data_IF_758484525274
#
_entry.id   IF_758484525274
#
_cell.length_a   1.000
_cell.length_b   1.000
_cell.length_c   1.000
_cell.angle_alpha   90.00
_cell.angle_beta   90.00
_cell.angle_gamma   90.00
#
_symmetry.space_group_name_H-M   'P 1'
#
loop_
_entity.id
_entity.type
_entity.pdbx_description
1 polymer ?
#
# COMPACT_ATOMS: atom_id res chain seq x y z
N UNK A 1 4.28 34.21 -17.01
CA UNK A 1 4.94 33.89 -15.68
C UNK A 1 4.13 32.45 -15.31
N UNK A 2 4.86 31.62 -15.10
CA UNK A 2 4.54 30.38 -14.99
C UNK A 2 3.96 29.85 -13.99
N UNK A 3 2.95 28.81 -14.40
CA UNK A 3 2.03 28.46 -13.79
C UNK A 3 2.55 26.77 -13.02
N UNK A 4 2.98 27.07 -11.34
CA UNK A 4 3.90 26.30 -10.55
C UNK A 4 2.92 25.25 -11.24
N UNK A 5 3.32 23.78 -11.35
CA UNK A 5 3.02 22.54 -11.60
C UNK A 5 3.11 22.11 -9.84
N UNK A 6 1.82 22.45 -9.09
CA UNK A 6 2.04 21.81 -7.40
C UNK A 6 1.21 20.53 -7.94
N UNK A 7 2.10 19.19 -7.73
CA UNK A 7 1.64 17.64 -7.93
C UNK A 7 0.96 17.82 -6.06
N UNK A 8 0.28 17.19 -6.10
CA UNK A 8 -0.52 16.65 -4.94
C UNK A 8 0.61 15.36 -4.15
N UNK A 9 1.03 16.25 -2.51
CA UNK A 9 1.57 15.46 -2.15
C UNK A 9 0.71 13.67 -2.09
N UNK A 10 0.81 13.24 -2.44
CA UNK A 10 0.88 11.59 -1.75
C UNK A 10 1.03 11.34 -0.58
N UNK A 11 0.45 10.37 0.38
CA UNK A 11 0.48 9.85 1.47
C UNK A 11 2.05 9.32 1.53
N UNK A 12 2.87 8.72 0.78
CA UNK A 12 4.11 8.20 0.48
C UNK A 12 4.74 9.16 0.42
N UNK A 13 5.03 10.65 0.66
CA UNK A 13 5.81 11.36 0.46
C UNK A 13 6.33 12.19 2.44
N UNK A 14 5.48 11.01 3.33
CA UNK A 14 6.04 11.47 4.69
C UNK A 14 7.05 10.51 5.28
N UNK A 15 7.86 9.99 4.10
CA UNK A 15 9.18 9.24 4.90
C UNK A 15 10.01 9.56 4.39
N UNK A 16 11.49 9.81 5.32
CA UNK A 16 12.51 9.88 5.36
C UNK A 16 13.05 9.20 4.22
N UNK A 17 13.75 9.62 3.48
CA UNK A 17 14.69 9.25 2.40
C UNK A 17 16.20 8.21 2.92
N UNK A 18 16.07 8.53 4.60
CA UNK A 18 17.42 8.12 5.07
C UNK A 18 16.64 6.54 5.94
N UNK A 19 15.15 6.53 6.00
CA UNK A 19 14.97 4.94 6.17
C UNK A 19 15.07 3.79 5.98
N UNK A 20 16.28 3.10 6.55
CA UNK A 20 16.41 1.82 6.42
C UNK A 20 15.01 0.99 5.85
N UNK A 21 14.78 -0.12 4.99
CA UNK A 21 13.90 -0.79 4.98
C UNK A 21 13.78 -1.94 3.72
N UNK A 22 12.29 -2.37 3.34
CA UNK A 22 12.37 -3.39 2.37
C UNK A 22 11.28 -3.01 1.19
N UNK A 23 11.73 -3.01 0.08
CA UNK A 23 10.97 -2.49 -1.26
C UNK A 23 9.76 -3.42 -1.60
N UNK A 24 8.73 -3.18 -1.47
CA UNK A 24 7.72 -4.43 -1.78
C UNK A 24 7.20 -4.17 -3.37
N UNK A 25 7.64 -4.75 -4.62
CA UNK A 25 6.86 -4.56 -5.83
C UNK A 25 5.47 -5.04 -5.85
N UNK A 26 4.74 -4.42 -6.70
CA UNK A 26 3.21 -5.00 -6.36
C UNK A 26 3.27 -4.83 -7.91
N UNK A 27 2.95 -6.51 -8.33
CA UNK A 27 2.45 -6.90 -9.78
C UNK A 27 0.92 -6.94 -9.73
N UNK A 28 0.00 -6.92 -9.18
CA UNK A 28 -0.98 -6.80 -8.99
C UNK A 28 -1.65 -8.08 -7.62
N UNK A 29 -1.13 -8.17 -7.07
CA UNK A 29 -1.46 -8.97 -6.01
C UNK A 29 -2.32 -8.45 -4.88
N UNK A 30 -3.42 -9.13 -4.72
CA UNK A 30 -4.25 -8.92 -3.43
C UNK A 30 -3.29 -9.12 -2.21
N UNK A 31 -2.32 -9.73 -2.35
CA UNK A 31 -1.44 -9.70 -0.75
C UNK A 31 -0.42 -8.52 -0.74
N UNK A 32 0.14 -7.75 -1.61
CA UNK A 32 0.82 -7.06 -1.75
C UNK A 32 1.31 -5.74 -0.27
N UNK A 33 -0.24 -5.46 -0.57
CA UNK A 33 -0.37 -4.65 1.08
C UNK A 33 0.19 -5.37 2.19
N UNK A 34 -0.42 -7.10 2.62
CA UNK A 34 0.04 -7.84 3.28
C UNK A 34 1.24 -8.19 3.69
N UNK A 35 1.71 -8.11 2.46
CA UNK A 35 3.20 -7.96 2.76
C UNK A 35 3.78 -7.09 3.18
N UNK A 36 3.91 -5.99 3.08
CA UNK A 36 4.26 -4.77 3.58
C UNK A 36 4.12 -4.50 5.00
N UNK A 37 2.41 -4.97 5.29
CA UNK A 37 1.83 -4.73 6.38
C UNK A 37 2.96 -6.18 7.46
N UNK A 38 3.21 -7.36 7.04
CA UNK A 38 3.99 -7.99 7.73
C UNK A 38 5.62 -7.65 7.75
N UNK A 39 6.42 -6.57 6.79
CA UNK A 39 7.60 -6.54 7.74
C UNK A 39 7.54 -5.18 8.51
N UNK A 40 6.32 -4.40 8.51
CA UNK A 40 5.98 -3.19 9.85
C UNK A 40 5.73 -4.18 11.15
N UNK A 41 5.48 -5.38 11.03
CA UNK A 41 4.90 -6.14 11.95
C UNK A 41 6.04 -6.47 12.21
N UNK A 42 7.33 -7.19 11.77
CA UNK A 42 8.26 -7.20 12.24
C UNK A 42 9.49 -6.11 12.68
N UNK A 43 8.77 -4.78 12.75
CA UNK A 43 9.64 -3.16 13.02
C UNK A 43 10.44 -2.81 11.74
N UNK A 44 10.10 -3.24 11.00
CA UNK A 44 11.25 -2.37 9.66
C UNK A 44 10.29 -1.99 8.57
N UNK A 45 10.34 -0.81 8.68
CA UNK A 45 10.24 0.17 7.39
C UNK A 45 9.59 -0.71 5.92
N UNK A 46 8.46 -0.42 4.86
CA UNK A 46 8.20 -1.07 4.08
C UNK A 46 7.73 0.11 2.59
N UNK A 47 7.95 0.11 1.99
CA UNK A 47 7.83 0.80 0.83
C UNK A 47 6.95 -0.33 -0.16
N UNK A 48 5.64 -0.09 -0.65
CA UNK A 48 5.28 -0.74 -1.32
C UNK A 48 5.35 0.20 -2.91
N UNK A 49 5.58 -0.23 -3.89
CA UNK A 49 5.66 0.32 -5.20
C UNK A 49 5.07 -0.70 -6.47
N UNK A 50 5.11 0.28 -7.57
CA UNK A 50 4.52 -0.75 -8.80
C UNK A 50 5.90 -0.98 -9.44
N UNK A 51 5.72 -2.11 -10.65
CA UNK A 51 6.39 -2.37 -11.21
C UNK A 51 6.97 -1.16 -12.66
N UNK A 52 6.25 -0.48 -12.36
CA UNK A 52 7.16 0.51 -13.03
C UNK A 52 7.65 1.86 -12.57
N UNK A 53 8.04 1.54 -11.60
CA UNK A 53 8.99 2.66 -10.44
C UNK A 53 10.16 2.66 -10.37
N UNK A 54 10.90 3.64 -10.93
CA UNK A 54 12.58 4.13 -11.03
C UNK A 54 13.25 3.72 -9.98
N UNK A 55 14.22 3.48 -9.97
CA UNK A 55 15.08 3.91 -8.44
C UNK A 55 15.25 5.06 -7.99
N UNK A 56 15.71 5.91 -8.26
CA UNK A 56 15.48 7.42 -8.22
C UNK A 56 14.07 7.97 -7.34
N UNK A 57 12.93 7.90 -7.61
CA UNK A 57 11.53 7.62 -7.48
C UNK A 57 11.71 6.28 -5.61
N UNK A 58 12.45 5.53 -5.48
CA UNK A 58 12.25 4.57 -4.51
C UNK A 58 13.51 5.21 -3.74
N UNK A 59 14.55 5.63 -3.80
CA UNK A 59 15.84 6.03 -3.29
C UNK A 59 15.23 7.57 -2.52
N UNK A 60 14.43 8.67 -3.38
CA UNK A 60 14.44 9.79 -2.87
C UNK A 60 13.29 9.48 -1.90
N UNK A 61 12.54 8.61 -1.26
CA UNK A 61 11.94 7.96 -0.54
C UNK A 61 12.08 7.34 0.57
N UNK A 62 13.35 5.92 1.07
CA UNK A 62 13.92 5.50 1.77
C UNK A 62 15.32 5.35 0.90
N UNK A 63 15.96 4.45 1.97
CA UNK A 63 17.61 3.34 1.79
C UNK A 63 16.82 2.25 1.91
N UNK A 64 16.77 1.69 0.52
CA UNK A 64 16.79 0.27 0.42
C UNK A 64 17.33 -0.70 1.09
N UNK A 65 17.35 -1.78 1.46
CA UNK A 65 17.98 -3.22 2.44
C UNK A 65 17.70 -4.49 1.19
N UNK A 66 16.50 -4.56 0.39
CA UNK A 66 16.15 -5.35 0.27
C UNK A 66 14.55 -4.98 -0.36
N UNK A 67 14.80 -5.82 -1.62
CA UNK A 67 13.19 -6.36 -2.46
C UNK A 67 12.57 -7.35 -2.18
N UNK A 68 11.27 -7.34 -1.99
CA UNK A 68 10.48 -8.48 -2.27
C UNK A 68 9.30 -7.99 -3.83
N UNK A 69 9.13 -8.87 -4.19
CA UNK A 69 8.76 -9.17 -5.72
C UNK A 69 7.39 -9.60 -5.21
N UNK A 70 6.34 -9.00 -5.21
CA UNK A 70 4.82 -9.81 -5.04
C UNK A 70 4.52 -11.04 -5.73
N UNK A 71 3.11 -11.57 -4.98
CA UNK A 71 2.40 -12.35 -5.96
C UNK A 71 2.01 -11.62 -7.19
N UNK A 72 0.89 -12.31 -8.41
CA UNK A 72 0.40 -11.67 -9.38
C UNK A 72 -0.55 -12.53 -9.22
N UNK A 73 -1.39 -11.78 -10.70
CA UNK A 73 -3.00 -12.81 -11.60
C UNK A 73 -2.05 -12.88 -11.77
N UNK A 74 -0.94 -12.58 -13.39
CA UNK A 74 -0.62 -12.88 -14.84
C UNK A 74 0.12 -14.30 -14.94
N UNK A 75 0.28 -14.56 -15.65
CA UNK A 75 1.50 -16.16 -16.22
C UNK A 75 2.75 -14.80 -16.96
N UNK A 76 3.57 -15.12 -16.28
CA UNK A 76 4.96 -14.37 -16.81
C UNK A 76 4.94 -14.61 -18.45
N UNK A 77 4.37 -15.57 -19.64
CA UNK A 77 4.69 -15.66 -20.99
C UNK A 77 3.30 -14.30 -21.50
N UNK A 78 2.59 -13.94 -20.86
CA UNK A 78 1.32 -13.50 -21.01
C UNK A 78 2.14 -11.92 -21.50
N UNK A 79 1.38 -11.22 -22.72
CA UNK A 79 1.80 -10.04 -23.97
C UNK A 79 2.28 -8.83 -22.96
N UNK A 80 1.36 -8.98 -21.73
CA UNK A 80 1.56 -7.63 -21.24
C UNK A 80 1.69 -8.32 -19.61
N UNK A 81 2.41 -8.96 -19.15
CA UNK A 81 2.49 -9.68 -18.01
C UNK A 81 3.72 -8.30 -17.13
N UNK A 82 3.54 -7.69 -16.12
CA UNK A 82 4.12 -7.24 -15.49
C UNK A 82 5.67 -8.25 -15.17
N UNK A 83 6.62 -7.07 -15.66
CA UNK A 83 8.26 -6.60 -15.44
C UNK A 83 8.98 -6.61 -14.52
N UNK A 84 9.76 -7.29 -13.72
CA UNK A 84 10.50 -6.66 -12.89
C UNK A 84 11.32 -5.61 -13.33
N UNK A 85 11.59 -4.06 -12.67
CA UNK A 85 11.96 -3.11 -13.37
C UNK A 85 13.99 -3.74 -13.12
N UNK A 86 14.32 -3.24 -14.10
CA UNK A 86 16.05 -3.96 -14.38
C UNK A 86 17.02 -3.35 -12.97
N UNK A 87 16.47 -2.04 -12.34
CA UNK A 87 17.36 -2.04 -11.63
C UNK A 87 17.30 -2.75 -10.59
N UNK A 88 16.54 -3.58 -10.55
CA UNK A 88 15.94 -4.50 -9.07
C UNK A 88 17.36 -5.61 -9.38
N UNK A 89 17.87 -5.86 -10.44
CA UNK A 89 19.31 -6.42 -10.88
C UNK A 89 20.39 -6.18 -11.10
N UNK A 90 20.45 -4.35 -11.45
CA UNK A 90 21.64 -4.11 -11.08
C UNK A 90 22.19 -3.10 -9.68
N UNK A 91 21.06 -3.60 -8.92
CA UNK A 91 21.78 -2.98 -7.53
C UNK A 91 21.90 -4.49 -6.95
N UNK A 92 22.94 -4.38 -5.95
CA UNK A 92 23.17 -5.45 -5.21
C UNK A 92 22.36 -5.48 -4.23
N UNK A 93 21.52 -5.57 -4.52
CA UNK A 93 20.43 -5.80 -3.20
C UNK A 93 19.86 -7.10 -2.87
N UNK A 94 19.69 -7.98 -1.72
CA UNK A 94 18.94 -8.82 -1.37
C UNK A 94 17.15 -9.12 -2.46
N UNK A 95 16.80 -9.87 -2.83
CA UNK A 95 15.79 -10.16 -3.55
C UNK A 95 15.20 -11.31 -2.95
N UNK A 96 13.96 -11.13 -2.34
CA UNK A 96 12.76 -12.45 -2.36
C UNK A 96 11.53 -11.93 -2.98
N UNK A 97 11.22 -13.01 -3.95
CA UNK A 97 10.13 -13.61 -4.97
C UNK A 97 9.03 -14.32 -4.55
N UNK A 98 7.74 -14.24 -4.14
CA UNK A 98 6.76 -14.69 -4.03
C UNK A 98 5.91 -14.89 -5.06
N UNK A 99 6.01 -16.03 -4.98
CA UNK A 99 4.21 -16.75 -6.24
C UNK A 99 4.75 -16.40 -7.82
N UNK A 100 4.08 -15.53 -8.12
CA UNK A 100 4.33 -14.96 -9.50
C UNK A 100 5.80 -13.98 -9.63
N UNK A 101 6.42 -13.21 -8.09
CA UNK A 101 7.68 -12.76 -8.29
C UNK A 101 8.80 -13.89 -8.52
N UNK A 102 8.52 -15.19 -7.97
CA UNK A 102 9.39 -15.92 -8.10
C UNK A 102 9.38 -16.43 -9.76
N UNK A 103 8.21 -16.87 -10.09
CA UNK A 103 8.18 -16.88 -11.58
C UNK A 103 9.08 -16.41 -12.81
N UNK A 104 8.68 -14.70 -12.32
CA UNK A 104 9.06 -13.57 -13.01
C UNK A 104 10.19 -13.13 -12.80
N UNK A 105 11.33 -14.13 -11.57
CA UNK A 105 13.03 -13.86 -11.65
C UNK A 105 13.44 -15.15 -12.18
N UNK A 106 12.82 -16.14 -12.31
CA UNK A 106 12.95 -17.44 -12.84
C UNK A 106 13.20 -16.89 -14.79
N UNK A 107 11.98 -16.90 -15.15
CA UNK A 107 11.71 -16.19 -16.59
C UNK A 107 12.61 -14.73 -16.67
N UNK A 108 12.56 -14.04 -16.32
CA UNK A 108 13.60 -12.79 -16.44
C UNK A 108 15.51 -13.39 -16.12
N UNK A 109 15.44 -14.16 -15.85
CA UNK A 109 16.92 -14.67 -15.54
C UNK A 109 17.43 -16.28 -16.67
N UNK A 110 16.19 -16.41 -17.90
CA UNK A 110 16.75 -17.08 -18.52
C UNK A 110 16.02 -18.93 -18.66
N UNK A 111 15.57 -18.61 -17.33
CA UNK A 111 15.03 -20.35 -16.58
C UNK A 111 13.35 -20.33 -17.35
N UNK A 112 12.71 -21.54 -17.43
CA UNK A 112 11.29 -21.99 -17.71
C UNK A 112 10.49 -21.90 -17.10
N UNK A 113 9.33 -21.20 -17.43
CA UNK A 113 7.78 -21.16 -16.16
C UNK A 113 6.81 -21.77 -17.11
N UNK A 114 6.11 -22.75 -17.15
CA UNK A 114 5.01 -23.25 -18.25
C UNK A 114 3.68 -23.95 -17.52
N UNK A 115 2.21 -23.66 -17.85
CA UNK A 115 1.27 -24.18 -17.19
C UNK A 115 1.10 -25.19 -16.56
N UNK A 116 1.13 -25.53 -15.23
CA UNK A 116 1.04 -27.04 -14.68
C UNK A 116 -0.08 -27.38 -14.79
N UNK A 117 -0.03 -28.23 -15.19
CA UNK A 117 -1.15 -29.63 -15.08
C UNK A 117 -1.86 -30.26 -13.84
N UNK A 118 -0.85 -30.04 -12.71
CA UNK A 118 -1.38 -30.01 -11.57
C UNK A 118 -1.48 -28.60 -10.66
N UNK A 119 -2.22 -28.30 -10.81
CA UNK A 119 -2.43 -26.64 -9.96
C UNK A 119 -2.21 -27.16 -8.66
N UNK A 120 -1.70 -26.05 -7.68
CA UNK A 120 -2.04 -26.29 -6.33
C UNK A 120 -2.06 -25.01 -5.84
N UNK A 121 -3.48 -25.05 -4.90
CA UNK A 121 -3.85 -24.36 -4.25
C UNK A 121 -4.59 -24.74 -2.90
N UNK A 122 -4.38 -24.21 -1.68
CA UNK A 122 -4.49 -24.70 -0.44
C UNK A 122 -3.08 -25.26 0.11
N UNK A 123 -3.45 -26.24 1.38
CA UNK A 123 -2.35 -26.21 1.79
C UNK A 123 -1.11 -27.49 1.09
N UNK A 124 -0.17 -27.59 1.40
CA UNK A 124 0.98 -28.12 1.27
C UNK A 124 2.08 -28.03 2.18
N UNK A 125 2.73 -29.31 2.26
CA UNK A 125 4.00 -29.59 3.20
C UNK A 125 4.85 -29.50 2.35
N UNK A 126 6.11 -28.03 2.60
CA UNK A 126 7.31 -28.38 2.30
C UNK A 126 8.01 -29.04 2.59
N UNK A 127 9.21 -29.17 2.33
CA UNK A 127 10.49 -30.28 2.93
C UNK A 127 11.51 -29.45 2.15
N UNK A 128 12.68 -29.33 3.11
CA UNK A 128 13.89 -28.42 2.93
C UNK A 128 14.72 -29.63 2.22
N UNK A 129 15.44 -29.23 1.11
CA UNK A 129 15.90 -29.94 0.41
C UNK A 129 17.68 -30.07 1.05
N UNK A 130 17.59 -28.50 1.75
CA UNK A 130 19.15 -28.75 2.72
C UNK A 130 19.23 -28.10 4.00
N UNK A 131 19.98 -28.78 4.89
CA UNK A 131 19.22 -28.00 6.34
C UNK A 131 20.18 -26.91 6.29
N UNK A 132 21.10 -25.97 5.19
CA UNK A 132 21.74 -24.70 4.88
C UNK A 132 21.17 -23.33 4.55
N UNK A 133 19.56 -23.70 4.18
CA UNK A 133 19.07 -22.35 3.87
C UNK A 133 18.67 -21.65 4.67
N UNK A 134 19.57 -20.10 4.88
CA UNK A 134 19.55 -18.74 5.71
C UNK A 134 17.77 -18.48 5.71
N UNK A 135 17.03 -18.81 4.77
CA UNK A 135 15.56 -18.56 4.77
C UNK A 135 14.74 -19.30 6.03
N UNK A 136 15.13 -20.72 6.16
CA UNK A 136 14.82 -21.62 6.84
C UNK A 136 15.19 -21.83 8.16
N UNK A 137 16.06 -20.88 8.89
CA UNK A 137 16.63 -21.27 9.51
C UNK A 137 16.27 -21.29 10.73
N UNK A 138 16.21 -22.31 11.98
CA UNK A 138 15.94 -22.19 13.03
C UNK A 138 14.09 -22.85 12.71
N UNK A 139 13.86 -23.57 11.83
CA UNK A 139 12.25 -24.03 11.21
C UNK A 139 12.66 -25.41 11.22
N UNK A 140 11.85 -26.70 11.31
CA UNK A 140 11.48 -27.63 11.03
C UNK A 140 11.66 -27.94 9.80
N UNK A 141 12.28 -29.86 9.20
CA UNK A 141 12.73 -30.06 7.66
C UNK A 141 11.55 -29.51 7.05
N UNK A 142 10.61 -30.04 7.76
CA UNK A 142 8.61 -29.86 7.00
C UNK A 142 8.04 -29.32 7.35
N UNK A 143 7.26 -28.20 7.13
CA UNK A 143 6.22 -27.47 7.67
C UNK A 143 5.25 -27.03 6.63
N UNK A 144 3.95 -26.80 7.25
CA UNK A 144 2.92 -26.58 6.19
C UNK A 144 2.89 -24.95 5.14
N UNK A 145 2.92 -24.89 4.11
CA UNK A 145 2.45 -23.73 3.79
C UNK A 145 1.27 -23.42 2.72
N UNK A 146 0.98 -22.19 2.87
CA UNK A 146 -0.04 -22.26 1.58
C UNK A 146 -0.14 -21.95 -0.39
N UNK A 147 -0.26 -22.86 -0.88
CA UNK A 147 0.10 -22.55 -2.33
C UNK A 147 -1.11 -21.91 -3.25
N UNK A 148 -1.16 -21.24 -4.05
CA UNK A 148 -2.06 -20.90 -5.07
C UNK A 148 -1.13 -20.59 -6.55
N UNK A 149 -1.13 -21.01 -7.39
CA UNK A 149 -0.51 -20.79 -8.18
C UNK A 149 -0.78 -22.07 -9.23
N UNK A 150 -1.10 -21.19 -10.66
CA UNK A 150 -1.85 -22.78 -12.03
C UNK A 150 -0.19 -22.67 -12.78
N UNK A 151 0.99 -22.05 -12.74
CA UNK A 151 1.92 -21.93 -13.39
C UNK A 151 3.44 -22.71 -12.45
N UNK A 152 4.54 -23.45 -13.20
CA UNK A 152 5.23 -23.95 -12.12
C UNK A 152 6.87 -23.54 -13.25
N UNK A 153 7.60 -23.37 -12.19
CA UNK A 153 8.97 -23.80 -12.58
C UNK A 153 9.59 -25.16 -13.30
N UNK A 154 9.83 -25.11 -14.78
CA UNK A 154 10.39 -26.22 -15.33
C UNK A 154 11.92 -26.52 -15.30
N UNK A 155 12.44 -25.08 -15.89
CA UNK A 155 14.40 -24.99 -14.99
C UNK A 155 14.50 -23.62 -14.56
N UNK A 156 15.54 -23.67 -14.06
CA UNK A 156 16.14 -23.03 -13.44
C UNK A 156 17.35 -22.53 -14.28
N UNK A 157 17.79 -21.24 -13.87
CA UNK A 157 19.06 -20.39 -14.44
C UNK A 157 20.06 -20.65 -13.73
N UNK A 158 21.03 -21.06 -14.04
CA UNK A 158 22.42 -21.87 -13.74
C UNK A 158 23.03 -20.90 -11.99
N UNK A 159 22.66 -20.14 -11.86
CA UNK A 159 22.93 -19.35 -11.21
C UNK A 159 21.77 -19.71 -9.76
N UNK A 160 21.04 -20.27 -9.83
CA UNK A 160 19.82 -20.27 -8.78
C UNK A 160 19.89 -22.48 -8.82
N UNK A 161 19.42 -22.40 -7.59
CA UNK A 161 19.50 -24.37 -7.01
C UNK A 161 17.90 -24.12 -6.08
N UNK A 162 16.88 -25.47 -6.39
CA UNK A 162 16.16 -25.64 -5.37
C UNK A 162 16.55 -26.14 -4.18
N UNK A 163 15.54 -25.22 -2.79
CA UNK A 163 16.20 -24.92 -1.33
C UNK A 163 15.05 -25.78 -1.45
N UNK A 164 13.60 -25.87 -1.77
CA UNK A 164 12.46 -26.94 -0.70
C UNK A 164 11.76 -27.82 -1.92
N UNK A 165 10.75 -28.54 -1.74
CA UNK A 165 9.99 -28.94 -2.67
C UNK A 165 8.31 -29.37 -1.74
N UNK A 166 7.45 -29.77 -2.57
CA UNK A 166 5.98 -30.05 -1.73
C UNK A 166 5.92 -31.81 -2.59
N UNK A 167 5.10 -32.07 -2.58
CA UNK A 167 5.02 -33.57 -3.24
C UNK A 167 4.86 -33.31 -4.92
N UNK A 168 3.61 -31.80 -5.11
CA UNK A 168 3.73 -31.47 -6.52
C UNK A 168 4.62 -30.66 -7.10
N UNK A 169 5.13 -30.21 -6.41
CA UNK A 169 6.39 -28.87 -7.31
C UNK A 169 7.73 -29.01 -6.16
N UNK A 170 8.76 -29.52 -7.09
CA UNK A 170 9.94 -30.08 -7.17
C UNK A 170 10.69 -29.20 -6.95
N UNK A 171 10.21 -27.63 -7.07
CA UNK A 171 10.51 -25.88 -6.81
C UNK A 171 9.92 -25.42 -5.93
N UNK A 172 9.71 -25.36 -4.89
CA UNK A 172 9.05 -24.90 -4.21
C UNK A 172 9.22 -23.77 -3.34
N UNK A 173 10.72 -23.76 -3.68
CA UNK A 173 11.65 -22.58 -3.16
C UNK A 173 13.19 -22.51 -4.00
N UNK A 174 13.61 -21.58 -4.14
CA UNK A 174 15.25 -21.65 -4.73
C UNK A 174 15.51 -20.41 -4.39
N UNK A 175 16.97 -20.49 -4.79
CA UNK A 175 17.72 -19.19 -4.24
C UNK A 175 19.25 -19.66 -4.70
N UNK A 176 19.80 -18.36 -4.78
CA UNK A 176 21.73 -18.62 -4.97
C UNK A 176 22.63 -19.08 -3.75
N UNK A 177 21.60 -18.66 -2.29
CA UNK A 177 21.87 -18.92 -1.27
C UNK A 177 22.66 -17.46 -0.67
N UNK A 178 22.59 -16.64 -1.65
CA UNK A 178 23.52 -15.19 -1.30
C UNK A 178 22.59 -14.17 -1.36
N UNK A 179 22.02 -13.81 -2.21
CA UNK A 179 21.01 -12.97 -2.03
C UNK A 179 19.73 -12.72 -2.66
N UNK A 180 19.94 -13.96 -3.59
CA UNK A 180 18.14 -14.24 -4.64
C UNK A 180 17.76 -15.49 -3.71
N UNK A 181 16.70 -15.37 -3.67
CA UNK A 181 15.53 -16.24 -2.57
C UNK A 181 14.29 -15.72 -3.73
N UNK A 182 13.41 -17.18 -3.40
CA UNK A 182 12.13 -17.08 -3.84
C UNK A 182 11.53 -18.13 -3.84
N UNK A 183 10.37 -17.75 -3.82
CA UNK A 183 9.05 -19.02 -2.58
C UNK A 183 8.02 -19.26 -4.05
N UNK A 184 7.39 -20.48 -4.03
CA UNK A 184 5.76 -20.60 -4.84
C UNK A 184 5.01 -20.57 -4.20
N UNK A 185 5.10 -20.34 -2.85
CA UNK A 185 3.80 -20.52 -2.13
C UNK A 185 3.98 -18.82 -1.14
N UNK A 186 3.24 -18.37 -0.47
CA UNK A 186 3.16 -17.64 0.21
C UNK A 186 3.05 -17.74 1.63
N UNK A 187 4.22 -16.46 2.12
CA UNK A 187 4.54 -16.56 3.53
C UNK A 187 3.77 -15.45 4.66
N UNK A 188 3.48 -14.92 3.49
CA UNK A 188 2.17 -13.68 4.29
C UNK A 188 1.09 -13.46 5.15
N UNK A 189 0.79 -14.78 4.23
CA UNK A 189 -0.66 -15.21 5.05
C UNK A 189 -1.02 -15.66 6.11
N UNK A 190 -2.10 -15.80 6.55
CA UNK A 190 -2.16 -16.99 7.92
C UNK A 190 -2.18 -18.53 7.70
N UNK A 191 -2.36 -18.78 6.55
CA UNK A 191 -2.19 -19.81 6.20
C UNK A 191 -1.02 -20.64 5.79
N UNK A 192 0.23 -19.90 5.95
CA UNK A 192 1.56 -20.09 6.32
C UNK A 192 2.40 -19.90 8.22
N UNK A 193 1.74 -20.89 8.56
CA UNK A 193 1.96 -20.79 10.13
C UNK A 193 2.91 -20.10 10.65
N UNK A 194 4.39 -20.96 9.98
CA UNK A 194 5.88 -19.74 10.09
C UNK A 194 6.29 -19.40 8.67
N UNK A 195 5.35 -19.13 8.08
CA UNK A 195 5.41 -17.37 7.01
C UNK A 195 6.30 -16.47 7.66
N UNK A 196 5.97 -15.95 8.97
CA UNK A 196 6.72 -14.81 9.79
C UNK A 196 8.16 -15.11 9.79
N UNK A 197 8.22 -16.61 9.91
CA UNK A 197 9.72 -16.80 10.37
C UNK A 197 10.78 -16.71 8.85
N UNK A 198 9.84 -17.07 7.84
CA UNK A 198 10.80 -17.06 6.49
C UNK A 198 11.07 -15.06 6.28
N UNK A 199 10.13 -14.84 6.98
CA UNK A 199 10.30 -13.03 6.34
C UNK A 199 10.74 -12.64 7.33
N UNK A 200 11.19 -12.82 8.48
CA UNK A 200 12.03 -12.43 9.32
C UNK A 200 13.27 -12.75 9.07
N UNK A 201 13.48 -14.09 8.72
CA UNK A 201 14.60 -14.44 8.30
C UNK A 201 15.59 -13.73 6.97
N UNK A 202 14.42 -13.34 5.71
CA UNK A 202 14.91 -12.32 5.12
C UNK A 202 15.54 -11.45 5.22
N UNK A 203 14.62 -10.69 6.47
CA UNK A 203 14.49 -9.29 6.57
C UNK A 203 16.07 -9.15 7.48
N UNK A 204 16.44 -9.99 8.17
CA UNK A 204 16.91 -9.93 9.49
C UNK A 204 18.51 -10.34 8.76
N UNK A 205 18.71 -11.49 8.32
CA UNK A 205 19.73 -12.30 8.44
C UNK A 205 20.49 -12.01 7.15
N UNK A 206 19.60 -11.99 5.85
CA UNK A 206 19.97 -11.66 4.90
C UNK A 206 19.80 -10.17 4.24
N UNK A 207 18.83 -9.49 4.43
CA UNK A 207 18.68 -8.03 4.47
C UNK A 207 19.51 -7.00 5.37
N UNK A 208 19.68 -7.23 6.53
CA UNK A 208 20.36 -6.85 7.93
C UNK A 208 19.88 -5.28 8.17
N UNK A 209 18.74 -5.86 8.19
CA UNK A 209 17.83 -4.95 8.27
C UNK A 209 17.85 -4.35 9.46
N UNK A 210 17.54 -3.39 10.42
CA UNK A 210 17.37 -2.31 11.52
C UNK A 210 16.17 -2.41 12.19
N UNK A 211 15.39 -2.89 13.15
CA UNK A 211 14.19 -3.14 13.72
C UNK A 211 13.92 -0.98 14.07
N UNK A 212 14.08 -0.62 13.30
CA UNK A 212 13.91 0.94 13.53
C UNK A 212 12.46 1.32 13.76
N UNK A 213 11.15 1.29 13.07
CA UNK A 213 10.16 1.48 12.41
C UNK A 213 9.24 0.82 13.84
N UNK A 214 8.29 2.07 14.14
CA UNK A 214 7.46 1.47 15.09
C UNK A 214 6.39 2.75 14.88
N UNK A 215 5.01 2.24 15.14
CA UNK A 215 3.67 3.19 15.13
C UNK A 215 4.17 4.84 16.04
N UNK A 216 5.07 4.42 16.85
CA UNK A 216 5.31 5.52 17.65
C UNK A 216 6.51 6.74 17.20
N UNK A 217 7.33 6.11 16.50
CA UNK A 217 8.30 6.64 15.76
C UNK A 217 7.93 7.57 14.20
N UNK A 218 6.76 6.64 13.94
CA UNK A 218 5.86 7.02 12.50
C UNK A 218 5.09 8.02 12.81
N UNK A 219 4.50 8.01 13.92
CA UNK A 219 3.83 9.35 14.45
C UNK A 219 4.47 10.65 14.66
N UNK A 220 6.05 10.17 15.39
CA UNK A 220 6.68 11.77 15.55
C UNK A 220 7.30 12.31 14.31
N UNK A 221 7.53 11.20 13.50
CA UNK A 221 7.78 11.95 12.10
C UNK A 221 7.18 11.97 11.59
N UNK A 222 5.64 11.53 11.21
CA UNK A 222 5.08 12.46 10.70
C UNK A 222 4.53 13.78 10.63
N UNK A 223 3.93 13.65 12.35
CA UNK A 223 3.75 15.22 13.30
C UNK A 223 5.17 16.47 12.51
N UNK A 224 6.14 16.25 12.65
CA UNK A 224 7.38 16.81 12.09
C UNK A 224 6.96 17.37 10.87
N UNK A 225 7.12 16.63 9.52
CA UNK A 225 6.71 16.81 8.49
C UNK A 225 5.73 17.49 8.02
N UNK A 226 4.63 17.46 8.68
CA UNK A 226 3.42 18.00 9.22
C UNK A 226 3.17 19.92 9.07
N UNK A 227 4.18 19.44 10.08
CA UNK A 227 4.20 21.04 10.67
C UNK A 227 5.39 21.70 9.82
N UNK A 228 6.43 21.28 9.47
CA UNK A 228 7.29 22.02 8.13
C UNK A 228 6.65 22.27 6.89
N UNK A 229 5.96 21.21 6.71
CA UNK A 229 4.71 21.51 5.23
C UNK A 229 3.76 22.51 5.16
N UNK A 230 2.71 22.92 6.52
CA UNK A 230 2.00 23.39 6.20
C UNK A 230 2.33 24.94 7.27
N UNK A 231 3.91 24.99 7.67
CA UNK A 231 4.29 26.26 8.04
C UNK A 231 3.34 27.09 9.28
N UNK A 232 3.25 28.36 8.61
CA UNK A 232 2.19 29.09 9.25
C UNK A 232 0.58 29.27 8.97
N UNK A 233 0.70 28.48 7.37
CA UNK A 233 -0.89 27.99 6.74
C UNK A 233 -1.79 27.50 8.22
N UNK A 234 -3.58 27.50 7.65
CA UNK A 234 -4.53 26.90 7.66
C UNK A 234 -4.54 25.77 6.81
N UNK A 235 -5.17 24.94 8.09
CA UNK A 235 -5.33 23.04 6.85
C UNK A 235 -7.02 22.99 7.14
N UNK A 236 -7.71 22.85 6.01
CA UNK A 236 -9.10 22.18 6.72
C UNK A 236 -8.64 20.90 6.36
N UNK A 237 -9.58 19.99 7.81
CA UNK A 237 -9.67 18.56 7.52
C UNK A 237 -11.28 17.90 7.42
N UNK A 238 -11.39 17.03 6.31
CA UNK A 238 -12.60 16.79 5.68
C UNK A 238 -12.67 15.72 6.91
N UNK A 239 -13.72 15.56 8.10
CA UNK A 239 -14.18 14.68 8.78
C UNK A 239 -15.35 13.80 8.74
N UNK A 240 -15.11 12.22 8.46
CA UNK A 240 -16.14 11.55 7.83
C UNK A 240 -16.88 11.18 9.39
N UNK A 241 -16.21 10.72 10.11
CA UNK A 241 -16.27 9.65 11.47
C UNK A 241 -15.67 8.63 11.54
N UNK A 242 -15.35 8.26 10.10
CA UNK A 242 -14.61 6.78 10.38
C UNK A 242 -12.67 7.09 10.66
N UNK A 243 -12.44 6.02 10.69
CA UNK A 243 -10.89 5.66 11.18
C UNK A 243 -9.93 6.19 10.61
N UNK A 244 -10.01 6.62 9.18
CA UNK A 244 -9.22 6.81 8.57
C UNK A 244 -9.02 8.68 8.56
N UNK A 245 -10.07 9.15 8.37
CA UNK A 245 -10.26 10.33 8.89
C UNK A 245 -9.99 10.40 10.33
N UNK A 246 -10.47 10.37 10.92
CA UNK A 246 -10.06 10.73 12.54
C UNK A 246 -8.52 10.15 12.79
N UNK A 247 -7.63 9.33 12.23
CA UNK A 247 -6.46 9.16 12.45
C UNK A 247 -5.66 10.44 11.71
N UNK A 248 -6.20 10.71 10.55
CA UNK A 248 -5.74 12.24 9.81
C UNK A 248 -5.65 13.42 10.66
N UNK A 249 -7.03 13.35 11.32
CA UNK A 249 -7.23 14.36 11.71
C UNK A 249 -6.64 14.58 13.16
N UNK A 250 -5.77 13.64 13.89
CA UNK A 250 -5.57 13.78 15.15
C UNK A 250 -3.80 13.74 15.19
N UNK A 251 -3.26 13.37 13.93
CA UNK A 251 -2.19 13.43 13.21
C UNK A 251 -1.66 15.02 13.04
N UNK A 252 -2.48 15.42 12.35
CA UNK A 252 -2.74 17.29 11.63
C UNK A 252 -2.73 17.94 13.24
N UNK A 253 -3.94 18.09 13.93
CA UNK A 253 -3.70 18.19 15.24
C UNK A 253 -2.39 18.14 15.95
N UNK A 254 -1.97 16.89 16.31
CA UNK A 254 -0.98 17.14 16.84
C UNK A 254 -0.12 17.29 16.48
N UNK A 255 0.48 17.73 15.45
CA UNK A 255 1.60 18.48 14.19
C UNK A 255 1.25 20.18 14.62
N UNK A 256 0.09 20.76 14.08
CA UNK A 256 -0.56 21.69 13.82
C UNK A 256 -1.52 22.80 15.01
N UNK A 257 -2.26 21.84 15.53
CA UNK A 257 -2.92 22.09 16.70
C UNK A 257 -3.76 23.11 16.28
N UNK A 258 -3.91 24.53 16.77
CA UNK A 258 -5.12 25.33 15.94
C UNK A 258 -5.44 25.88 14.98
N UNK A 259 -4.31 25.86 13.84
CA UNK A 259 -3.92 25.86 12.55
C UNK A 259 -5.00 25.07 11.90
N UNK A 260 -5.76 23.66 12.95
CA UNK A 260 -6.58 22.49 11.90
C UNK A 260 -7.50 23.05 12.37
N UNK A 261 -8.60 23.55 11.42
CA UNK A 261 -10.22 22.86 11.33
C UNK A 261 -10.97 21.98 11.11
N UNK A 262 -11.42 20.85 11.41
CA UNK A 262 -12.26 20.03 11.02
C UNK A 262 -13.39 20.27 10.04
N UNK A 263 -14.14 20.03 8.94
CA UNK A 263 -15.15 19.81 8.31
C UNK A 263 -15.63 19.00 8.52
N UNK A 264 -17.38 18.89 9.30
CA UNK A 264 -18.22 17.88 9.08
C UNK A 264 -19.44 18.17 8.44
N UNK A 265 -19.58 16.96 7.80
CA UNK A 265 -20.68 17.58 6.75
C UNK A 265 -21.69 16.87 6.57
N UNK A 266 -22.81 16.95 7.20
CA UNK A 266 -24.11 15.76 7.21
C UNK A 266 -24.98 16.11 5.79
N UNK A 267 -25.00 14.85 5.00
CA UNK A 267 -25.12 14.94 3.94
C UNK A 267 -26.04 14.09 3.39
N UNK A 268 -27.27 14.21 4.80
CA UNK A 268 -28.36 13.25 4.62
C UNK A 268 -28.66 12.09 4.56
N UNK A 269 -27.26 11.27 4.03
CA UNK A 269 -27.44 9.81 4.66
C UNK A 269 -26.19 9.26 5.29
N UNK A 270 -26.18 9.86 6.37
CA UNK A 270 -25.47 9.14 8.18
C UNK A 270 -26.57 8.36 8.36
N UNK A 271 -25.82 7.25 9.15
CA UNK A 271 -26.48 6.35 10.08
C UNK A 271 -26.97 7.52 11.48
N UNK A 272 -28.44 7.37 11.99
CA UNK A 272 -28.82 7.22 12.92
C UNK A 272 -28.39 7.75 14.23
N UNK A 273 -28.39 8.79 14.82
CA UNK A 273 -27.12 9.33 15.72
C UNK A 273 -25.93 9.59 15.32
N UNK A 274 -25.61 9.42 14.68
CA UNK A 274 -24.13 9.85 13.71
C UNK A 274 -23.73 11.06 13.86
N UNK A 275 -24.03 11.66 13.37
CA UNK A 275 -23.96 13.10 13.55
C UNK A 275 -24.04 13.59 15.25
N UNK A 276 -24.72 13.25 15.90
CA UNK A 276 -24.10 13.64 17.35
C UNK A 276 -22.92 13.29 17.97
N UNK A 277 -22.80 11.81 17.68
CA UNK A 277 -21.82 10.92 18.11
C UNK A 277 -20.29 11.74 17.65
N UNK A 278 -20.67 11.92 16.45
CA UNK A 278 -19.33 12.78 15.80
C UNK A 278 -18.86 14.04 16.33
N UNK A 279 -19.42 14.55 16.48
CA UNK A 279 -19.85 16.11 17.47
C UNK A 279 -19.13 15.81 18.78
N UNK A 280 -19.96 15.44 19.54
CA UNK A 280 -19.03 14.49 20.71
C UNK A 280 -17.96 13.94 21.00
N UNK A 281 -17.59 13.09 20.19
CA UNK A 281 -16.19 12.52 20.33
C UNK A 281 -15.20 13.61 19.72
N UNK A 282 -15.35 14.34 18.36
CA UNK A 282 -14.13 15.11 18.27
C UNK A 282 -14.33 16.44 19.30
N UNK A 283 -15.42 17.07 18.66
CA UNK A 283 -15.08 18.55 19.76
C UNK A 283 -15.07 18.54 21.26
N UNK A 284 -16.00 17.52 21.70
CA UNK A 284 -16.07 17.69 23.27
C UNK A 284 -15.02 16.95 24.07
N UNK A 285 -14.72 15.48 23.54
CA UNK A 285 -13.70 14.74 24.02
C UNK A 285 -12.04 15.23 23.50
N UNK A 286 -11.83 15.24 22.02
CA UNK A 286 -10.84 15.63 21.87
C UNK A 286 -10.28 16.87 21.42
N UNK A 287 -11.07 18.18 22.07
CA UNK A 287 -11.08 19.06 22.00
C UNK A 287 -10.48 20.05 20.43
N UNK A 288 -10.87 19.21 18.99
CA UNK A 288 -11.05 19.59 17.92
C UNK A 288 -11.12 20.58 18.02
N UNK A 289 -11.36 21.65 16.77
CA UNK A 289 -11.97 22.63 16.30
C UNK A 289 -13.47 22.23 15.31
N UNK A 290 -14.32 22.03 15.62
CA UNK A 290 -15.01 21.25 14.63
C UNK A 290 -16.08 21.94 14.01
N UNK A 291 -16.44 22.22 12.86
CA UNK A 291 -17.54 23.20 11.96
C UNK A 291 -18.15 21.70 11.74
N UNK A 292 -19.71 22.06 12.19
CA UNK A 292 -20.71 21.00 11.51
C UNK A 292 -21.69 21.91 10.61
N UNK A 293 -21.76 21.21 8.96
CA UNK A 293 -22.71 21.79 8.55
C UNK A 293 -23.65 20.50 8.01
N UNK A 294 -24.93 21.27 8.33
CA UNK A 294 -26.06 20.70 7.83
C UNK A 294 -26.43 20.84 6.29
N UNK A 295 -25.69 19.79 5.34
CA UNK A 295 -26.19 19.95 3.91
C UNK A 295 -26.87 18.97 3.55
N UNK A 296 -27.83 18.23 4.09
CA UNK A 296 -28.51 17.53 3.92
C UNK A 296 -29.43 17.31 2.91
N UNK A 297 -30.54 18.60 3.02
CA UNK A 297 -31.23 18.50 1.80
C UNK A 297 -30.87 18.98 0.24
N UNK A 298 -29.07 19.74 0.41
CA UNK A 298 -28.68 20.26 -0.82
C UNK A 298 -27.89 18.36 -1.75
N UNK A 299 -27.79 17.96 -0.73
CA UNK A 299 -27.13 16.44 -1.21
C UNK A 299 -28.43 15.69 -1.56
N UNK A 300 -29.47 15.64 -1.33
CA UNK A 300 -30.82 15.08 -1.79
C UNK A 300 -30.78 14.90 -2.87
N UNK A 301 -31.18 16.72 -3.03
CA UNK A 301 -31.97 17.07 -3.77
C UNK A 301 -31.14 16.98 -5.60
N UNK A 302 -30.07 16.56 -5.44
CA UNK A 302 -28.92 16.40 -6.51
C UNK A 302 -28.81 15.34 -7.00
N UNK A 303 -28.73 14.52 -5.51
CA UNK A 303 -29.00 13.19 -5.78
C UNK A 303 -30.44 12.99 -6.70
N UNK A 304 -31.55 13.60 -6.70
CA UNK A 304 -32.97 13.12 -7.09
C UNK A 304 -32.66 12.41 -8.36
N UNK A 305 -33.03 11.47 -9.00
CA UNK A 305 -33.83 10.18 -9.83
C UNK A 305 -32.40 9.89 -10.13
N UNK A 306 -31.24 10.36 -9.91
CA UNK A 306 -29.76 9.77 -10.22
C UNK A 306 -29.89 7.85 -9.76
N UNK A 307 -29.45 7.35 -10.75
CA UNK A 307 -29.82 5.78 -10.39
C UNK A 307 -28.53 5.04 -10.35
N UNK A 308 -27.50 5.95 -11.35
CA UNK A 308 -26.21 5.55 -11.60
C UNK A 308 -25.19 5.20 -10.53
N UNK A 309 -24.70 4.19 -10.06
CA UNK A 309 -23.72 4.57 -8.74
C UNK A 309 -22.90 5.34 -9.06
N UNK A 310 -22.33 5.25 -10.49
CA UNK A 310 -20.67 6.30 -10.55
C UNK A 310 -20.90 7.86 -10.93
N UNK A 311 -22.02 8.19 -11.12
CA UNK A 311 -23.15 9.53 -11.02
C UNK A 311 -23.33 10.35 -9.84
N UNK A 312 -24.14 8.82 -9.34
CA UNK A 312 -23.75 9.78 -7.80
C UNK A 312 -22.84 9.95 -6.98
N UNK A 313 -21.14 8.50 -7.10
CA UNK A 313 -20.13 9.42 -6.59
C UNK A 313 -19.54 10.46 -6.97
N UNK A 314 -19.16 10.52 -8.52
CA UNK A 314 -19.30 12.43 -8.80
C UNK A 314 -20.19 13.13 -8.47
N UNK A 315 -20.87 12.92 -8.04
CA UNK A 315 -22.31 14.35 -7.62
C UNK A 315 -21.67 14.38 -6.16
N UNK A 316 -22.29 13.42 -5.14
CA UNK A 316 -21.39 13.22 -3.92
C UNK A 316 -20.13 14.26 -3.62
N UNK A 317 -18.91 13.84 -4.69
CA UNK A 317 -17.62 14.33 -4.14
C UNK A 317 -17.32 15.65 -4.96
N UNK A 318 -17.84 16.25 -6.06
CA UNK A 318 -18.09 17.43 -5.97
C UNK A 318 -18.77 18.34 -5.28
N UNK A 319 -19.70 17.70 -4.64
CA UNK A 319 -20.69 18.43 -3.71
C UNK A 319 -19.83 19.07 -2.23
N UNK A 320 -19.34 17.72 -1.86
CA UNK A 320 -18.50 17.79 -0.50
C UNK A 320 -17.14 19.50 -1.15
N UNK A 321 -16.51 18.81 -2.29
CA UNK A 321 -15.79 20.16 -2.23
C UNK A 321 -16.38 21.30 -2.45
N UNK A 322 -17.52 21.55 -2.79
CA UNK A 322 -17.97 23.22 -2.93
C UNK A 322 -18.64 23.40 -1.57
N UNK A 323 -18.77 22.63 -0.75
CA UNK A 323 -19.21 22.78 0.69
C UNK A 323 -17.93 23.58 1.56
N UNK A 324 -16.76 22.77 1.16
CA UNK A 324 -15.32 23.22 2.15
C UNK A 324 -14.79 24.34 1.23
N UNK A 325 -15.05 24.56 -0.06
CA UNK A 325 -14.73 26.00 -0.77
C UNK A 325 -15.43 27.04 -0.08
N UNK A 326 -17.03 26.69 -0.19
CA UNK A 326 -18.09 28.07 0.48
C UNK A 326 -17.36 28.04 2.44
N UNK A 327 -16.72 27.69 2.91
CA UNK A 327 -16.68 27.54 4.27
C UNK A 327 -14.40 27.87 4.24
N UNK A 328 -14.33 27.79 3.50
CA UNK A 328 -12.82 27.81 3.36
C UNK A 328 -12.20 29.91 3.22
N UNK A 329 -13.14 30.44 3.46
CA UNK A 329 -12.77 32.09 3.81
C UNK A 329 -13.06 32.20 5.16
N UNK A 330 -13.86 31.11 5.89
CA UNK A 330 -14.45 31.79 7.16
C UNK A 330 -13.07 31.10 8.41
N UNK A 331 -12.14 30.07 7.65
CA UNK A 331 -11.44 29.41 7.89
C UNK A 331 -9.96 30.01 7.89
N UNK A 332 -9.73 31.07 7.97
CA UNK A 332 -8.28 31.72 8.31
C UNK A 332 -7.89 31.86 7.00
N UNK A 333 -8.54 31.55 5.74
CA UNK A 333 -8.30 31.64 4.37
C UNK A 333 -7.32 30.45 4.42
N UNK A 334 -7.58 29.25 4.80
CA UNK A 334 -7.15 28.07 4.61
C UNK A 334 -6.42 27.45 3.30
N UNK A 335 -5.44 27.00 2.77
CA UNK A 335 -4.44 26.45 2.11
C UNK A 335 -4.80 25.17 1.71
N UNK A 336 -5.05 24.01 2.19
CA UNK A 336 -4.93 22.77 2.29
C UNK A 336 -6.01 22.33 3.09
N UNK A 337 -6.31 21.08 1.93
CA UNK A 337 -7.44 20.62 2.39
C UNK A 337 -6.98 18.87 2.24
N UNK A 338 -7.31 18.22 3.50
CA UNK A 338 -6.58 17.21 4.44
C UNK A 338 -7.53 16.06 3.90
N UNK A 339 -7.81 15.20 3.71
CA UNK A 339 -8.72 14.22 3.24
C UNK A 339 -7.75 12.82 3.76
N UNK A 340 -8.48 11.64 4.88
CA UNK A 340 -8.41 10.17 4.96
C UNK A 340 -8.51 9.55 3.98
N UNK A 341 -7.08 9.40 3.28
CA UNK A 341 -7.59 8.01 2.10
C UNK A 341 -7.15 7.30 2.32
N UNK A 342 -7.34 5.88 2.24
CA UNK A 342 -6.37 4.35 2.39
C UNK A 342 -5.82 4.11 1.03
N UNK A 343 -4.46 3.87 0.97
CA UNK A 343 -3.93 3.28 -0.54
C UNK A 343 -4.35 2.46 -0.84
N UNK A 344 -5.07 1.27 -0.52
CA UNK A 344 -5.49 0.76 -1.52
C UNK A 344 -6.83 1.66 -2.45
N UNK A 345 -6.98 2.29 -1.74
CA UNK A 345 -8.17 3.33 -2.82
C UNK A 345 -7.09 3.98 -3.60
N UNK A 346 -6.21 4.54 -3.22
CA UNK A 346 -5.36 5.34 -4.53
C UNK A 346 -4.87 4.47 -5.58
N UNK A 347 -4.54 3.27 -5.36
CA UNK A 347 -4.24 2.45 -6.38
C UNK A 347 -5.42 1.99 -7.36
N UNK A 348 -6.75 1.85 -6.44
CA UNK A 348 -7.49 1.46 -7.27
C UNK A 348 -8.47 2.50 -8.38
N UNK A 349 -7.73 3.79 -8.03
CA UNK A 349 -7.95 4.82 -8.29
C UNK A 349 -7.25 5.13 -9.56
N UNK A 350 -5.96 4.86 -9.39
CA UNK A 350 -4.77 5.61 -10.19
C UNK A 350 -4.63 4.79 -11.74
N UNK A 351 -4.75 3.58 -12.06
CA UNK A 351 -5.25 2.58 -12.98
C UNK A 351 -5.26 3.57 -13.97
N UNK A 352 -4.01 4.19 -15.36
CA UNK A 352 -4.62 4.84 -16.56
C UNK A 352 -4.38 3.71 -17.44
N UNK A 353 -3.91 2.71 -17.08
CA UNK A 353 -3.01 2.07 -18.37
C UNK A 353 -2.78 0.67 -18.52
N UNK A 354 -3.49 0.09 -17.26
CA UNK A 354 -3.09 -1.80 -17.25
C UNK A 354 -4.54 -2.35 -17.79
N UNK A 355 -4.47 -2.59 -18.20
CA UNK A 355 -5.96 -3.24 -19.29
C UNK A 355 -6.07 -4.35 -18.89
N UNK A 356 -6.12 -5.38 -17.55
CA UNK A 356 -5.56 -6.57 -16.66
C UNK A 356 -6.44 -6.68 -15.40
N UNK A 357 -6.81 -5.09 -14.74
CA UNK A 357 -7.73 -4.76 -13.88
C UNK A 357 -8.65 -4.19 -14.40
N UNK A 358 -9.88 -4.91 -14.03
CA UNK A 358 -10.89 -4.00 -14.50
C UNK A 358 -11.42 -3.00 -13.45
N UNK A 359 -11.47 -2.01 -13.75
CA UNK A 359 -11.53 -0.51 -12.92
C UNK A 359 -12.81 -0.77 -12.26
N UNK A 360 -12.84 -0.55 -10.78
CA UNK A 360 -13.61 -1.51 -9.77
C UNK A 360 -14.14 -0.02 -9.36
N UNK A 361 -13.67 0.66 -9.33
CA UNK A 361 -14.09 2.53 -8.98
C UNK A 361 -12.95 3.60 -8.80
N UNK A 362 -14.02 4.81 -9.04
CA UNK A 362 -13.21 5.96 -8.56
C UNK A 362 -13.73 6.17 -7.22
N UNK A 363 -12.42 6.44 -6.46
CA UNK A 363 -12.86 6.68 -5.21
C UNK A 363 -12.85 8.33 -5.21
N UNK A 364 -13.98 8.64 -4.42
CA UNK A 364 -14.00 9.94 -3.89
C UNK A 364 -13.33 11.16 -3.61
N UNK A 365 -12.04 10.52 -3.26
CA UNK A 365 -11.28 11.30 -2.70
C UNK A 365 -9.85 11.42 -3.85
N UNK A 366 -9.86 10.35 -4.69
CA UNK A 366 -9.08 10.74 -5.68
C UNK A 366 -9.28 10.98 -7.12
N UNK A 367 -10.78 10.36 -7.59
CA UNK A 367 -10.76 10.81 -9.04
C UNK A 367 -12.32 11.50 -9.22
N UNK A 368 -12.60 12.00 -7.83
CA UNK A 368 -13.86 12.93 -8.06
C UNK A 368 -13.59 14.54 -7.36
N UNK A 369 -12.45 14.63 -7.84
CA UNK A 369 -11.97 16.11 -7.32
C UNK A 369 -12.41 17.33 -8.75
N UNK A 370 -12.87 18.13 -8.50
CA UNK A 370 -12.89 18.86 -9.32
C UNK A 370 -11.85 19.96 -9.92
N UNK A 371 -11.51 19.65 -11.11
CA UNK A 371 -10.09 20.34 -12.12
C UNK A 371 -10.14 22.39 -11.14
N UNK A 372 -11.04 22.90 -11.16
CA UNK A 372 -11.19 24.09 -10.41
C UNK A 372 -10.93 24.21 -9.09
N UNK A 373 -10.59 22.98 -8.38
CA UNK A 373 -10.31 23.07 -7.12
C UNK A 373 -9.58 24.41 -6.54
N UNK A 374 -9.99 25.43 -5.42
CA UNK A 374 -8.65 25.97 -5.06
C UNK A 374 -7.83 25.49 -4.06
N UNK A 375 -8.29 24.92 -2.80
CA UNK A 375 -7.53 24.61 -1.97
C UNK A 375 -6.13 23.27 -2.57
N UNK A 376 -5.52 23.03 -1.76
CA UNK A 376 -3.98 22.37 -2.24
C UNK A 376 -4.12 20.78 -1.60
#
# INVERSE_FOLDING_TARGET
MGASQFKPIKGTDIINANDEGIVVIDFGSQYSHLIARRIRELNVYSLLVSASSTWDSVTSQMNPKGVILSGGPSSVYDVNAPSIPEWVFEQTLPILGICYGMQAIVHQMGGTVAPSSKREYGHAILTQDSNNCVLFEGMPDSFEVWMSHGDRVESLPAILSPLAHTENSSMAAIGNQENIFALQFHPEVAHTPLGMNVLENFIRKVCDCRQSWTPGNFVTESTSRIKQQVGDSHVICALSGGVDSSVTAMLLHKAIGDQLTCIFVNNGLLRKGEAESVQNTFRNNLGLNLIYVDAAERFVTKLENITDPEQKRKIIGEEFIRVFEEISPDVSHAEYLAQGTLYPDVIESETPDNQASARIKTHHNVGGLPDDMQLK
#
